data_IF_918997663646
#
_entry.id   IF_918997663646
#
_cell.length_a   1.000
_cell.length_b   1.000
_cell.length_c   1.000
_cell.angle_alpha   90.00
_cell.angle_beta   90.00
_cell.angle_gamma   90.00
#
_symmetry.space_group_name_H-M   'P 1'
#
loop_
_entity.id
_entity.type
_entity.pdbx_description
1 polymer ?
#
# COMPACT_ATOMS: atom_id res chain seq x y z
N UNK A 1 14.15 10.94 8.96
CA UNK A 1 14.87 9.79 9.36
C UNK A 1 13.81 8.56 8.85
N UNK A 2 14.41 7.97 7.74
CA UNK A 2 13.50 6.79 7.61
C UNK A 2 13.65 5.64 7.95
N UNK A 3 11.59 5.10 8.57
CA UNK A 3 12.27 3.93 9.31
C UNK A 3 11.20 2.84 8.22
N UNK A 4 11.00 1.89 9.19
CA UNK A 4 9.88 0.47 8.53
C UNK A 4 8.47 1.27 8.06
N UNK A 5 8.54 2.08 9.28
CA UNK A 5 6.98 2.08 9.22
C UNK A 5 6.84 3.38 8.68
N UNK A 6 7.67 4.53 8.30
CA UNK A 6 7.17 5.39 7.37
C UNK A 6 7.13 4.89 5.99
N UNK A 7 8.10 4.51 5.45
CA UNK A 7 8.42 3.24 4.30
C UNK A 7 7.13 2.96 3.97
N UNK A 8 6.39 1.91 4.91
CA UNK A 8 4.51 1.89 5.01
C UNK A 8 3.79 2.50 4.42
N UNK A 9 3.79 3.09 5.47
CA UNK A 9 3.09 4.44 5.20
C UNK A 9 2.94 4.98 3.68
N UNK A 10 3.89 5.72 3.81
CA UNK A 10 4.02 6.19 2.15
C UNK A 10 3.93 5.28 1.44
N UNK A 11 4.13 3.91 1.07
CA UNK A 11 3.60 3.36 0.23
C UNK A 11 1.84 3.15 0.30
N UNK A 12 1.55 2.87 1.28
CA UNK A 12 0.27 2.64 1.10
C UNK A 12 -0.72 3.68 1.02
N UNK A 13 -0.50 5.20 1.37
CA UNK A 13 -1.01 6.31 0.97
C UNK A 13 -1.12 6.10 -0.42
N UNK A 14 0.60 6.25 -1.24
CA UNK A 14 0.66 5.81 -3.03
C UNK A 14 -0.26 4.90 -3.65
N UNK A 15 -0.34 3.49 -2.84
CA UNK A 15 -1.24 2.67 -3.89
C UNK A 15 -2.74 2.95 -3.73
N UNK A 16 -3.26 3.56 -2.33
CA UNK A 16 -4.66 3.79 -2.33
C UNK A 16 -4.64 5.44 -3.31
N UNK A 17 -3.72 5.91 -3.60
CA UNK A 17 -3.92 6.75 -4.71
C UNK A 17 -4.24 6.40 -5.65
N UNK A 18 -3.32 5.54 -6.29
CA UNK A 18 -3.49 4.87 -7.56
C UNK A 18 -4.35 4.07 -8.15
N UNK A 19 -4.67 2.86 -6.88
CA UNK A 19 -6.13 2.77 -7.16
C UNK A 19 -7.48 3.39 -7.18
N UNK A 20 -7.81 4.57 -6.60
CA UNK A 20 -8.44 5.65 -7.32
C UNK A 20 -8.30 6.19 -8.30
N UNK A 21 -7.15 6.70 -8.53
CA UNK A 21 -6.92 7.06 -9.97
C UNK A 21 -6.90 6.40 -10.94
N UNK A 22 -6.48 5.35 -11.09
CA UNK A 22 -7.36 4.30 -12.50
C UNK A 22 -8.49 3.15 -11.60
N UNK A 23 -8.87 3.27 -10.77
CA UNK A 23 -10.13 2.30 -10.49
C UNK A 23 -9.78 0.97 -10.42
N UNK A 24 -8.87 0.39 -10.11
CA UNK A 24 -8.09 -0.97 -10.36
C UNK A 24 -7.17 -1.50 -9.32
N UNK A 25 -8.09 -2.11 -8.21
CA UNK A 25 -7.28 -2.61 -7.10
C UNK A 25 -6.38 -3.43 -7.43
N UNK A 26 -6.65 -4.07 -8.98
CA UNK A 26 -5.84 -5.39 -8.73
C UNK A 26 -4.49 -5.33 -9.77
N UNK A 27 -4.42 -3.61 -10.02
CA UNK A 27 -3.08 -3.60 -10.16
C UNK A 27 -2.33 -2.97 -9.53
N UNK A 28 -2.88 -2.73 -7.96
CA UNK A 28 -2.25 -2.60 -6.93
C UNK A 28 -1.58 -3.45 -6.28
N UNK A 29 -2.31 -4.31 -6.28
CA UNK A 29 -2.55 -5.86 -5.66
C UNK A 29 -1.04 -6.59 -6.56
N UNK A 30 -1.19 -6.20 -7.80
CA UNK A 30 0.34 -6.59 -8.26
C UNK A 30 1.30 -5.96 -8.21
N UNK A 31 1.47 -4.44 -7.65
CA UNK A 31 2.40 -3.83 -7.40
C UNK A 31 2.90 -4.30 -6.06
N UNK A 32 2.54 -4.35 -5.19
CA UNK A 32 2.64 -5.12 -4.04
C UNK A 32 2.91 -6.27 -3.83
N UNK A 33 2.64 -7.21 -4.62
CA UNK A 33 3.12 -8.61 -4.48
C UNK A 33 4.68 -8.91 -4.96
N UNK A 34 4.93 -8.07 -5.63
CA UNK A 34 6.72 -7.30 -6.24
C UNK A 34 7.40 -7.30 -4.89
N UNK A 35 6.88 -6.83 -4.31
CA UNK A 35 7.72 -6.19 -2.88
C UNK A 35 7.24 -7.25 -1.99
N UNK A 36 7.60 -8.50 -1.85
CA UNK A 36 7.11 -9.30 -0.60
C UNK A 36 7.75 -9.09 0.10
N UNK A 37 8.90 -8.70 0.71
CA UNK A 37 9.09 -8.25 1.76
C UNK A 37 8.15 -7.30 2.72
N UNK A 38 7.36 -6.90 1.75
CA UNK A 38 6.88 -5.33 2.42
C UNK A 38 5.37 -5.75 2.38
N UNK A 39 4.85 -6.66 1.47
CA UNK A 39 3.66 -6.77 0.83
C UNK A 39 2.54 -6.70 2.34
N UNK A 40 2.55 -7.91 3.51
CA UNK A 40 1.65 -8.18 4.81
C UNK A 40 1.47 -6.63 5.14
N UNK A 41 2.75 -5.77 5.38
CA UNK A 41 2.52 -4.57 6.38
C UNK A 41 2.39 -3.44 5.32
N UNK A 42 2.14 -3.25 4.42
CA UNK A 42 1.43 -2.59 3.46
C UNK A 42 -0.33 -3.08 3.18
N UNK A 43 -0.12 -4.02 2.81
CA UNK A 43 -1.60 -4.33 3.15
C UNK A 43 -2.41 -4.08 4.25
N UNK A 44 -1.66 -4.78 5.43
CA UNK A 44 -2.50 -4.32 6.69
C UNK A 44 -2.62 -2.84 6.75
N UNK A 45 -1.73 -1.58 6.31
CA UNK A 45 -1.84 -0.67 6.39
C UNK A 45 -2.78 0.13 6.10
N UNK A 46 -3.02 -0.14 4.72
CA UNK A 46 -4.18 -0.42 3.54
C UNK A 46 -5.34 -0.18 3.81
N UNK A 47 -5.52 -1.69 4.64
CA UNK A 47 -6.75 -1.72 5.39
C UNK A 47 -7.29 -0.80 6.61
N UNK A 48 -6.12 -0.81 7.58
CA UNK A 48 -6.19 0.32 8.41
C UNK A 48 -6.84 1.94 8.30
N UNK A 49 -5.95 2.12 6.76
CA UNK A 49 -6.62 3.69 6.56
C UNK A 49 -7.89 3.74 5.89
N UNK A 50 -8.43 2.39 5.09
CA UNK A 50 -9.28 2.33 4.54
C UNK A 50 -10.61 2.46 5.18
N UNK A 51 -10.60 1.98 6.74
CA UNK A 51 -11.08 1.64 7.55
C UNK A 51 -11.63 3.28 8.39
N UNK A 52 -11.32 4.32 8.03
CA UNK A 52 -12.08 4.99 8.49
C UNK A 52 -12.94 6.07 8.13
#
# INVERSE_FOLDING_TARGET
MNNFKDRINYLAHSYIAIANRYRNWDLVKELIERNKDIEEAVKKRIKELLRK
#
